data_IF_639433906944
#
_entry.id   IF_639433906944
#
_cell.length_a   1.000
_cell.length_b   1.000
_cell.length_c   1.000
_cell.angle_alpha   90.00
_cell.angle_beta   90.00
_cell.angle_gamma   90.00
#
_symmetry.space_group_name_H-M   'P 1'
#
loop_
_entity.id
_entity.type
_entity.pdbx_description
1 polymer ?
#
# COMPACT_ATOMS: atom_id res chain seq x y z
N UNK A 1 -17.34 -2.95 -11.43
CA UNK A 1 -16.56 -3.39 -12.75
C UNK A 1 -14.89 -2.95 -11.74
N UNK A 2 -14.48 -1.85 -11.50
CA UNK A 2 -13.03 -1.47 -10.51
C UNK A 2 -12.77 -2.37 -9.53
N UNK A 3 -13.67 -2.47 -8.24
CA UNK A 3 -13.45 -2.84 -7.01
C UNK A 3 -12.70 -4.80 -7.21
N UNK A 4 -13.67 -5.32 -7.85
CA UNK A 4 -13.41 -6.28 -8.65
C UNK A 4 -11.85 -6.73 -9.22
N UNK A 5 -11.84 -6.23 -9.91
CA UNK A 5 -10.59 -5.91 -10.82
C UNK A 5 -9.41 -5.48 -9.63
N UNK A 6 -9.71 -4.85 -9.06
CA UNK A 6 -8.40 -4.70 -8.03
C UNK A 6 -8.60 -5.70 -6.62
N UNK A 7 -9.38 -6.02 -6.64
CA UNK A 7 -9.40 -7.32 -5.70
C UNK A 7 -9.09 -8.27 -6.25
N UNK A 8 -8.74 -9.05 -7.79
CA UNK A 8 -8.43 -10.34 -7.94
C UNK A 8 -6.86 -9.76 -8.36
N UNK A 9 -6.53 -8.37 -8.97
CA UNK A 9 -4.95 -8.11 -8.81
C UNK A 9 -4.40 -7.94 -7.70
N UNK A 10 -5.02 -7.75 -6.68
CA UNK A 10 -4.13 -7.96 -5.44
C UNK A 10 -4.32 -9.27 -5.26
N UNK A 11 -5.34 -9.95 -5.16
CA UNK A 11 -5.28 -11.43 -5.02
C UNK A 11 -3.59 -12.25 -5.61
N UNK A 12 -3.88 -11.89 -7.00
CA UNK A 12 -2.70 -12.47 -7.77
C UNK A 12 -1.60 -11.88 -7.05
N UNK A 13 -1.34 -10.87 -7.14
CA UNK A 13 0.07 -10.31 -6.48
C UNK A 13 0.65 -10.77 -5.29
N UNK A 14 -0.18 -11.03 -4.19
CA UNK A 14 0.02 -11.88 -2.64
C UNK A 14 0.56 -13.26 -3.30
N UNK A 15 -0.35 -13.80 -4.23
CA UNK A 15 0.02 -15.34 -4.47
C UNK A 15 1.54 -15.65 -5.24
N UNK A 16 1.88 -14.12 -6.01
CA UNK A 16 2.94 -14.48 -6.65
C UNK A 16 4.23 -14.02 -5.92
N UNK A 17 4.15 -13.17 -5.11
CA UNK A 17 4.90 -13.04 -3.93
C UNK A 17 5.41 -13.84 -2.92
N UNK A 18 4.28 -15.13 -2.67
CA UNK A 18 4.34 -15.72 -1.65
C UNK A 18 5.07 -16.98 -2.43
N UNK A 19 4.90 -17.46 -4.04
CA UNK A 19 5.45 -18.20 -4.44
C UNK A 19 7.04 -17.66 -4.97
N UNK A 20 7.42 -16.15 -4.96
CA UNK A 20 8.46 -15.98 -5.31
C UNK A 20 9.16 -16.05 -3.82
N UNK A 21 8.80 -15.72 -2.43
CA UNK A 21 9.54 -16.20 -1.32
C UNK A 21 9.66 -17.15 -0.97
N UNK A 22 8.99 -18.76 -1.45
CA UNK A 22 9.63 -19.97 -1.07
C UNK A 22 10.54 -20.16 -1.88
N UNK A 23 10.52 -19.49 -3.24
CA UNK A 23 11.88 -20.05 -3.99
C UNK A 23 13.44 -19.35 -3.74
N UNK A 24 13.53 -17.89 -3.21
CA UNK A 24 14.47 -17.17 -2.00
C UNK A 24 14.55 -18.01 -1.04
N UNK A 25 13.81 -18.64 -0.54
CA UNK A 25 13.92 -19.09 1.22
C UNK A 25 14.40 -17.88 1.79
N UNK A 26 12.91 -16.61 1.71
CA UNK A 26 12.91 -15.63 2.49
C UNK A 26 11.72 -16.03 3.20
N UNK A 27 11.34 -14.95 4.39
CA UNK A 27 10.08 -15.05 5.26
C UNK A 27 9.03 -14.39 4.47
N UNK A 28 8.00 -14.48 4.30
CA UNK A 28 6.98 -13.83 3.32
C UNK A 28 6.42 -12.43 4.08
N UNK A 29 6.73 -12.27 5.30
CA UNK A 29 6.72 -11.29 5.86
C UNK A 29 7.69 -10.20 5.12
N UNK A 30 8.80 -10.56 4.92
CA UNK A 30 9.82 -9.56 4.61
C UNK A 30 9.85 -9.21 2.87
N UNK A 31 9.09 -10.31 2.41
CA UNK A 31 8.54 -10.00 0.73
C UNK A 31 7.89 -8.83 1.22
N UNK A 32 6.67 -9.29 1.69
CA UNK A 32 5.41 -8.15 1.94
C UNK A 32 5.95 -7.17 1.98
N UNK A 33 6.70 -6.83 3.52
CA UNK A 33 7.11 -5.64 3.48
C UNK A 33 7.89 -4.94 2.86
N UNK A 34 8.79 -5.25 1.85
CA UNK A 34 9.58 -4.86 0.88
C UNK A 34 9.21 -4.86 -0.86
N UNK A 35 8.48 -5.57 -1.15
CA UNK A 35 7.88 -5.57 -2.83
C UNK A 35 6.92 -5.37 -2.68
N UNK A 36 5.71 -5.42 -1.44
CA UNK A 36 4.17 -5.08 -2.33
C UNK A 36 4.48 -3.51 -1.41
N UNK A 37 5.00 -3.07 -0.49
CA UNK A 37 5.24 -2.17 0.00
C UNK A 37 6.24 -1.00 -1.41
N UNK A 38 6.92 -1.49 -1.57
CA UNK A 38 7.71 -0.45 -2.63
C UNK A 38 6.91 -0.75 -3.79
N UNK A 39 5.87 -1.82 -4.46
CA UNK A 39 4.76 -1.65 -5.27
C UNK A 39 3.29 -0.32 -5.34
N UNK A 40 3.26 -0.32 -3.56
CA UNK A 40 2.34 0.55 -3.55
C UNK A 40 2.75 2.10 -3.94
N UNK A 41 3.91 1.99 -3.25
CA UNK A 41 4.32 3.51 -3.65
C UNK A 41 4.91 4.05 -4.76
N UNK A 42 4.70 3.36 -5.60
CA UNK A 42 5.10 3.46 -7.10
C UNK A 42 4.25 4.36 -7.68
N UNK A 43 2.91 4.22 -8.02
CA UNK A 43 2.11 4.94 -7.96
C UNK A 43 1.64 6.50 -7.28
N UNK A 44 2.31 6.84 -6.27
CA UNK A 44 2.36 7.86 -5.64
C UNK A 44 3.46 8.43 -6.04
N UNK A 45 4.81 8.00 -6.03
CA UNK A 45 5.78 8.59 -6.36
C UNK A 45 5.59 9.31 -8.19
N UNK A 46 4.93 8.42 -9.00
CA UNK A 46 4.69 8.53 -10.31
C UNK A 46 3.59 10.07 -10.22
N UNK A 47 2.48 10.17 -9.65
CA UNK A 47 2.08 11.27 -9.18
C UNK A 47 2.06 12.32 -8.89
N UNK A 48 3.44 12.81 -7.72
CA UNK A 48 3.79 13.34 -7.36
C UNK A 48 4.31 13.89 -8.11
N UNK A 49 5.45 13.25 -9.20
CA UNK A 49 6.19 13.65 -10.19
C UNK A 49 5.86 14.64 -11.10
N UNK A 50 4.63 13.95 -11.58
CA UNK A 50 3.52 14.36 -12.30
C UNK A 50 3.16 16.24 -12.20
N UNK A 51 2.58 16.02 -10.77
CA UNK A 51 2.18 17.11 -10.15
C UNK A 51 3.43 17.93 -10.30
N UNK A 52 4.85 17.70 -9.86
CA UNK A 52 5.55 19.23 -9.85
C UNK A 52 5.72 19.06 -11.35
N UNK A 53 6.19 18.37 -12.04
CA UNK A 53 6.03 18.77 -13.40
C UNK A 53 5.19 19.95 -14.31
N UNK A 54 4.22 19.96 -13.89
CA UNK A 54 2.71 20.48 -14.54
C UNK A 54 3.04 22.23 -13.53
N UNK A 55 4.14 22.60 -12.48
CA UNK A 55 3.64 23.81 -12.36
C UNK A 55 3.32 23.57 -10.42
N UNK A 56 2.47 23.17 -10.53
CA UNK A 56 2.19 23.28 -9.21
C UNK A 56 2.39 21.99 -8.24
N UNK A 57 3.53 22.63 -7.53
CA UNK A 57 4.60 22.18 -6.43
C UNK A 57 3.85 22.12 -4.97
N UNK A 58 2.74 22.94 -4.72
CA UNK A 58 1.83 22.81 -3.84
C UNK A 58 0.91 21.48 -3.93
N UNK A 59 0.88 21.27 -4.97
CA UNK A 59 -0.16 20.54 -4.80
C UNK A 59 0.27 18.99 -5.04
N UNK A 60 1.08 18.91 -5.16
CA UNK A 60 2.47 17.68 -5.01
C UNK A 60 2.92 17.24 -3.91
N UNK A 61 2.91 18.54 -3.02
CA UNK A 61 3.58 17.74 -1.72
C UNK A 61 2.04 17.73 -0.88
N UNK A 62 1.42 18.05 -0.41
CA UNK A 62 0.09 18.20 0.06
C UNK A 62 -0.94 16.42 -0.60
N UNK A 63 -0.69 16.63 -1.11
CA UNK A 63 -1.06 15.20 -1.85
C UNK A 63 -0.13 14.20 -1.36
N UNK A 64 0.91 14.50 -1.41
CA UNK A 64 2.08 12.89 -0.70
C UNK A 64 1.88 13.01 0.64
N UNK A 65 2.08 14.00 1.48
CA UNK A 65 1.77 14.22 2.88
C UNK A 65 0.48 13.50 3.09
N UNK A 66 -0.91 13.64 2.36
CA UNK A 66 -2.14 13.38 2.62
C UNK A 66 -2.03 11.81 2.66
N UNK A 67 -1.54 11.46 1.49
CA UNK A 67 -1.85 9.96 1.38
C UNK A 67 -0.47 9.19 1.61
N UNK A 68 0.36 9.12 2.29
CA UNK A 68 1.18 8.46 3.85
C UNK A 68 0.66 8.75 5.06
N UNK A 69 -0.02 9.40 5.31
CA UNK A 69 0.13 10.13 6.59
C UNK A 69 -1.95 9.14 6.93
N UNK A 70 -2.58 9.70 5.74
CA UNK A 70 -3.74 8.58 5.80
C UNK A 70 -3.51 7.31 5.50
N UNK A 71 -2.26 6.63 5.02
CA UNK A 71 -2.17 4.87 4.80
C UNK A 71 -1.72 4.92 6.34
N UNK A 72 -1.03 5.04 6.93
CA UNK A 72 -0.57 4.83 8.39
C UNK A 72 -1.66 4.96 8.63
N UNK A 73 -2.62 6.06 8.95
CA UNK A 73 -4.16 6.04 10.16
C UNK A 73 -4.78 4.86 9.81
N UNK A 74 -5.05 4.90 8.86
CA UNK A 74 -6.28 3.04 8.28
C UNK A 74 -5.51 1.84 8.28
N UNK A 75 -3.94 1.94 8.05
CA UNK A 75 -3.49 0.68 7.61
C UNK A 75 -3.00 0.30 9.11
N UNK A 76 -2.50 1.04 9.69
CA UNK A 76 -2.34 0.71 11.34
C UNK A 76 -3.59 1.28 12.80
N UNK A 77 -3.97 2.17 12.28
CA UNK A 77 -5.36 2.91 12.96
C UNK A 77 -6.52 1.80 13.11
N UNK A 78 -6.93 1.50 11.86
CA UNK A 78 -8.02 0.27 11.34
C UNK A 78 -8.47 -0.59 12.23
N UNK A 79 -7.20 -1.64 12.05
CA UNK A 79 -7.44 -3.11 12.20
C UNK A 79 -7.00 -3.40 13.77
N UNK A 80 -6.07 -1.78 14.05
CA UNK A 80 -5.83 -2.19 16.33
C UNK A 80 -7.43 -1.36 16.76
N UNK A 81 -8.28 -0.45 15.96
CA UNK A 81 -9.90 -0.14 16.13
C UNK A 81 -10.54 -1.17 16.52
N UNK A 82 -10.42 -2.10 15.37
CA UNK A 82 -11.24 -2.79 14.98
C UNK A 82 -10.98 -3.86 16.13
N UNK A 83 -10.10 -4.63 16.33
CA UNK A 83 -9.19 -5.57 17.23
C UNK A 83 -10.05 -5.25 18.43
N UNK A 84 -9.64 -4.19 19.23
CA UNK A 84 -10.16 -3.70 20.42
C UNK A 84 -11.86 -3.61 20.31
N UNK A 85 -12.79 -3.15 19.71
CA UNK A 85 -14.08 -2.92 19.27
C UNK A 85 -14.63 -4.31 19.43
N UNK A 86 -13.76 -5.48 18.79
CA UNK A 86 -13.95 -6.69 18.94
C UNK A 86 -13.50 -7.59 20.48
N UNK A 87 -12.67 -7.16 20.85
CA UNK A 87 -12.25 -7.97 22.39
C UNK A 87 -12.82 -7.05 23.36
N UNK A 88 -13.60 -5.73 23.36
CA UNK A 88 -14.53 -5.54 24.14
C UNK A 88 -15.94 -5.95 24.31
N UNK A 89 -15.99 -7.01 23.60
CA UNK A 89 -17.27 -7.99 24.09
C UNK A 89 -17.18 -9.06 24.77
#
# INVERSE_FOLDING_TARGET
MCIICIGINAFMIVWMLTALGVVIHCPDIVMGLTFLAAGSATPEAVSSAISVRKGDSGIGVSNSLGANSLAILLSLGLPWFIKNCITFN
#
